data_IF_632315322430
#
_entry.id   IF_632315322430
#
_cell.length_a   1.000
_cell.length_b   1.000
_cell.length_c   1.000
_cell.angle_alpha   90.00
_cell.angle_beta   90.00
_cell.angle_gamma   90.00
#
_symmetry.space_group_name_H-M   'P 1'
#
loop_
_entity.id
_entity.type
_entity.pdbx_description
1 polymer ?
#
# COMPACT_ATOMS: atom_id res chain seq x y z
N UNK A 1 30.43 34.68 44.59
CA UNK A 1 29.80 33.74 43.60
C UNK A 1 28.65 34.02 43.75
N UNK A 2 28.58 34.31 41.82
CA UNK A 2 27.31 34.88 41.30
C UNK A 2 26.89 33.72 40.05
N UNK A 3 25.71 33.58 40.14
CA UNK A 3 24.75 32.55 39.80
C UNK A 3 24.72 32.41 38.35
N UNK A 4 25.52 32.40 37.73
CA UNK A 4 25.18 32.46 36.06
C UNK A 4 24.25 31.26 35.59
N UNK A 5 22.73 32.25 35.26
CA UNK A 5 21.71 31.55 35.10
C UNK A 5 21.80 30.69 33.29
N UNK A 6 22.22 30.12 33.29
CA UNK A 6 22.38 29.52 32.09
C UNK A 6 20.97 29.87 30.95
N UNK A 7 20.89 31.04 30.40
CA UNK A 7 19.96 30.98 29.38
C UNK A 7 20.16 30.20 28.01
N UNK A 8 19.34 29.17 27.42
CA UNK A 8 19.66 28.24 26.44
C UNK A 8 18.61 29.54 25.60
N UNK A 9 19.64 29.47 24.42
CA UNK A 9 19.79 30.65 23.53
C UNK A 9 18.14 29.85 22.47
N UNK A 10 17.17 30.54 22.70
CA UNK A 10 15.78 30.18 21.60
C UNK A 10 16.35 29.76 20.50
N UNK A 11 17.24 30.32 19.92
CA UNK A 11 18.16 29.70 18.23
C UNK A 11 18.08 28.08 18.12
N UNK A 12 18.42 27.33 19.32
CA UNK A 12 18.22 26.26 19.53
C UNK A 12 17.05 25.04 19.62
N UNK A 13 16.34 25.95 19.69
CA UNK A 13 14.91 25.70 19.55
C UNK A 13 13.96 25.07 18.18
N UNK A 14 15.45 26.00 17.12
CA UNK A 14 14.72 26.16 15.55
C UNK A 14 15.93 25.32 14.99
N UNK A 15 16.26 24.51 15.44
CA UNK A 15 16.84 23.29 14.62
C UNK A 15 15.54 22.23 14.17
N UNK A 16 14.81 22.52 13.20
CA UNK A 16 13.82 22.50 12.71
C UNK A 16 13.86 21.02 12.43
N UNK A 17 13.60 20.12 12.81
CA UNK A 17 13.48 18.32 12.09
C UNK A 17 12.80 18.58 10.61
N UNK A 18 14.31 18.47 9.86
CA UNK A 18 13.43 17.67 8.37
C UNK A 18 12.31 17.01 8.22
N UNK A 19 11.46 17.39 7.43
CA UNK A 19 10.21 16.87 7.07
C UNK A 19 10.51 15.37 6.66
N UNK A 20 10.49 14.15 7.64
CA UNK A 20 10.55 13.12 7.56
C UNK A 20 9.46 12.17 6.26
N UNK A 21 9.99 11.28 5.72
CA UNK A 21 9.28 10.81 4.61
C UNK A 21 8.27 9.40 5.17
N UNK A 22 7.06 9.55 5.35
CA UNK A 22 5.96 8.59 5.65
C UNK A 22 5.76 7.42 4.86
N UNK A 23 5.85 6.25 5.32
CA UNK A 23 5.85 4.89 4.84
C UNK A 23 5.24 4.05 5.56
N UNK A 24 4.77 2.91 4.85
CA UNK A 24 3.67 2.30 5.42
C UNK A 24 4.71 0.78 5.86
N UNK A 25 4.79 0.54 6.86
CA UNK A 25 5.45 -0.84 7.32
C UNK A 25 4.82 -2.15 6.28
N UNK A 26 5.96 -3.16 6.51
CA UNK A 26 5.27 -4.32 5.63
C UNK A 26 4.05 -5.48 6.18
N UNK A 27 3.84 -4.65 7.39
CA UNK A 27 2.72 -4.96 8.30
C UNK A 27 1.56 -4.59 7.60
N UNK A 28 1.62 -3.39 7.69
CA UNK A 28 0.34 -2.14 7.15
C UNK A 28 0.14 -2.40 5.12
N UNK A 29 1.38 -2.49 4.95
CA UNK A 29 1.20 -2.72 3.49
C UNK A 29 0.37 -4.34 3.04
N UNK A 30 0.70 -5.28 4.18
CA UNK A 30 -0.49 -6.68 3.92
C UNK A 30 -1.51 -5.96 4.20
N UNK A 31 -2.35 -5.21 5.51
CA UNK A 31 -3.07 -4.86 6.18
C UNK A 31 -4.03 -4.29 5.48
N UNK A 32 -3.36 -3.83 4.84
CA UNK A 32 -3.88 -2.61 3.20
C UNK A 32 -4.31 -2.93 2.24
N UNK A 33 -3.19 -4.35 1.87
CA UNK A 33 -3.76 -5.89 0.82
C UNK A 33 -4.84 -6.64 1.49
N UNK A 34 -5.32 -6.68 2.51
CA UNK A 34 -6.32 -7.31 3.15
C UNK A 34 -7.73 -6.70 2.80
N UNK A 35 -7.63 -5.59 3.13
CA UNK A 35 -8.70 -4.73 3.48
C UNK A 35 -8.67 -4.21 1.53
N UNK A 36 -8.02 -3.94 1.00
CA UNK A 36 -8.59 -3.09 -0.23
C UNK A 36 -8.13 -4.15 -1.31
N UNK A 37 -7.64 -5.61 -1.61
CA UNK A 37 -8.05 -6.29 -2.37
C UNK A 37 -6.30 -6.12 -3.11
N UNK A 38 -6.98 -6.81 -4.74
CA UNK A 38 -5.87 -6.47 -5.64
C UNK A 38 -5.85 -4.93 -5.80
N UNK A 39 -6.63 -4.23 -5.89
CA UNK A 39 -6.30 -2.10 -5.66
C UNK A 39 -5.00 -2.21 -4.54
N UNK A 40 -5.64 -2.70 -3.46
CA UNK A 40 -5.14 -2.37 -1.92
C UNK A 40 -3.57 -2.87 -2.67
N UNK A 41 -3.29 -3.57 -2.75
CA UNK A 41 -2.38 -4.80 -2.86
C UNK A 41 -1.12 -3.82 -3.87
N UNK A 42 -1.41 -3.48 -4.89
CA UNK A 42 -0.65 -2.66 -6.25
C UNK A 42 -0.79 -0.98 -5.33
N UNK A 43 -2.01 -0.22 -4.80
CA UNK A 43 -1.61 0.61 -3.90
C UNK A 43 -0.28 1.31 -3.09
N UNK A 44 -0.63 0.49 -2.04
CA UNK A 44 0.63 0.39 -1.09
C UNK A 44 1.94 0.32 -1.34
N UNK A 45 1.82 -0.74 -2.16
CA UNK A 45 3.37 -1.22 -2.28
C UNK A 45 3.65 -0.02 -3.81
N UNK A 46 2.92 0.64 -4.36
CA UNK A 46 3.37 1.44 -4.92
C UNK A 46 3.40 3.08 -4.22
N UNK A 47 2.92 3.66 -3.74
CA UNK A 47 2.70 4.26 -2.61
C UNK A 47 4.39 4.36 -1.83
N UNK A 48 4.93 3.24 -1.22
CA UNK A 48 6.44 3.21 -0.63
C UNK A 48 7.62 3.45 -1.72
N UNK A 49 7.39 2.88 -2.98
CA UNK A 49 8.05 2.89 -3.49
C UNK A 49 8.35 4.30 -4.59
N UNK A 50 7.10 4.77 -4.19
CA UNK A 50 7.02 6.28 -4.80
C UNK A 50 7.97 7.56 -3.75
N UNK A 51 7.48 7.01 -2.48
CA UNK A 51 7.74 7.89 -1.40
C UNK A 51 9.41 7.72 -1.03
N UNK A 52 10.03 6.89 -1.65
CA UNK A 52 11.14 6.24 -1.82
C UNK A 52 12.12 6.48 -2.83
N UNK A 53 11.41 7.46 -3.89
CA UNK A 53 12.21 8.08 -4.78
C UNK A 53 13.01 7.03 -6.02
N UNK A 54 11.94 5.50 -5.91
CA UNK A 54 12.12 4.21 -5.94
C UNK A 54 11.29 4.87 -7.72
N UNK A 55 11.33 5.11 -8.43
CA UNK A 55 10.55 5.83 -9.86
C UNK A 55 10.07 4.38 -10.76
N UNK A 56 11.25 3.41 -11.10
CA UNK A 56 11.41 2.17 -11.89
C UNK A 56 10.22 1.41 -11.24
N UNK A 57 10.77 0.95 -10.03
CA UNK A 57 9.80 -0.11 -9.25
C UNK A 57 8.78 0.51 -8.84
N UNK A 58 8.04 1.96 -8.77
CA UNK A 58 6.97 1.85 -8.50
C UNK A 58 6.10 2.08 -10.28
N UNK A 59 6.87 2.54 -10.81
CA UNK A 59 5.99 2.23 -12.82
C UNK A 59 6.04 0.82 -12.51
N UNK A 60 6.58 -0.28 -12.22
CA UNK A 60 6.29 -1.81 -12.21
C UNK A 60 5.30 -2.03 -11.71
N UNK A 61 5.34 -1.50 -10.49
CA UNK A 61 4.04 -1.74 -9.43
C UNK A 61 2.78 -1.94 -9.92
N UNK A 62 2.32 -0.53 -10.88
CA UNK A 62 1.39 -0.63 -11.21
C UNK A 62 1.37 -1.61 -12.77
N UNK A 63 2.59 -1.49 -13.60
CA UNK A 63 2.31 -2.63 -14.77
C UNK A 63 2.42 -3.60 -14.37
N UNK A 64 2.79 -4.16 -13.26
CA UNK A 64 2.11 -5.72 -12.91
C UNK A 64 1.12 -5.49 -11.97
N UNK A 65 0.52 -4.91 -11.43
CA UNK A 65 -0.96 -4.48 -10.68
C UNK A 65 -1.67 -4.74 -12.17
N UNK A 66 -1.47 -3.88 -13.30
CA UNK A 66 -2.68 -3.75 -14.37
C UNK A 66 -2.60 -5.17 -14.83
N UNK A 67 -1.59 -6.10 -15.15
CA UNK A 67 -1.39 -7.48 -15.70
C UNK A 67 -1.97 -8.30 -14.40
N UNK A 68 -2.09 -8.39 -13.44
CA UNK A 68 -2.81 -8.69 -12.26
C UNK A 68 -4.44 -9.27 -12.44
N UNK A 69 -5.14 -7.53 -12.53
CA UNK A 69 -6.03 -6.99 -12.74
C UNK A 69 -6.58 -7.46 -14.13
N UNK A 70 -5.67 -7.72 -15.17
CA UNK A 70 -6.68 -8.00 -16.68
C UNK A 70 -6.56 -10.15 -16.11
N UNK A 71 -5.57 -10.58 -15.51
CA UNK A 71 -4.98 -12.07 -15.14
C UNK A 71 -6.33 -12.52 -14.74
N UNK A 72 -6.85 -11.28 -13.39
CA UNK A 72 -8.18 -12.01 -12.72
C UNK A 72 -9.22 -12.16 -13.73
N UNK A 73 -9.87 -10.92 -14.31
CA UNK A 73 -10.40 -11.14 -15.56
C UNK A 73 -10.47 -12.97 -16.62
N UNK A 74 -9.61 -12.95 -16.28
CA UNK A 74 -9.21 -14.45 -17.31
C UNK A 74 -9.67 -15.29 -16.18
N UNK A 75 -9.13 -15.50 -14.98
CA UNK A 75 -9.19 -16.60 -13.58
C UNK A 75 -10.32 -16.66 -13.67
N UNK A 76 -10.84 -15.31 -13.03
CA UNK A 76 -11.98 -16.03 -12.18
C UNK A 76 -13.08 -16.55 -13.04
N UNK A 77 -13.47 -16.34 -14.32
CA UNK A 77 -14.83 -17.02 -15.10
C UNK A 77 -14.43 -18.57 -15.03
N UNK A 78 -13.05 -19.32 -15.01
CA UNK A 78 -13.17 -21.03 -15.13
C UNK A 78 -12.74 -20.95 -13.54
N UNK A 79 -13.26 -20.44 -12.68
CA UNK A 79 -13.18 -20.79 -10.88
C UNK A 79 -14.59 -21.60 -10.94
N UNK A 80 -14.17 -22.71 -10.35
CA UNK A 80 -15.71 -23.81 -9.51
C UNK A 80 -16.21 -22.81 -8.43
N UNK A 81 -18.14 -22.21 -8.80
CA UNK A 81 -18.57 -21.75 -8.54
C UNK A 81 -18.64 -21.62 -6.71
N UNK A 82 -17.89 -22.97 -6.19
CA UNK A 82 -17.89 -23.30 -4.30
C UNK A 82 -16.31 -22.65 -4.28
N UNK A 83 -15.56 -21.99 -4.82
CA UNK A 83 -14.30 -22.06 -4.65
C UNK A 83 -14.34 -20.14 -3.56
N UNK A 84 -13.58 -20.58 -2.93
CA UNK A 84 -13.84 -19.09 -1.46
C UNK A 84 -12.51 -18.52 -2.13
N UNK A 85 -12.71 -16.92 -2.18
CA UNK A 85 -11.77 -15.80 -2.50
C UNK A 85 -10.55 -16.18 -1.26
N UNK A 86 -10.70 -16.37 -0.09
CA UNK A 86 -9.72 -16.50 0.89
C UNK A 86 -8.37 -17.10 -0.14
N UNK A 87 -7.98 -17.92 -1.13
CA UNK A 87 -6.50 -17.75 -1.57
C UNK A 87 -6.08 -16.78 -2.07
N UNK A 88 -6.68 -15.76 -2.48
CA UNK A 88 -6.14 -14.45 -3.23
C UNK A 88 -6.21 -13.56 -2.57
N UNK A 89 -7.18 -13.76 -1.50
CA UNK A 89 -7.00 -12.72 -0.34
C UNK A 89 -5.58 -13.07 0.75
N UNK A 90 -5.35 -14.35 1.06
CA UNK A 90 -3.68 -14.59 1.65
C UNK A 90 -2.55 -14.18 -0.07
N UNK A 91 -2.58 -14.24 -0.88
CA UNK A 91 -2.03 -14.08 -2.19
C UNK A 91 -1.69 -13.12 -1.79
N UNK A 92 -2.17 -11.69 -1.34
CA UNK A 92 -2.27 -10.43 -1.97
C UNK A 92 -1.60 -10.16 -0.63
N UNK A 93 -2.09 -10.34 0.70
CA UNK A 93 -1.46 -10.25 1.69
C UNK A 93 0.09 -10.47 1.97
N UNK A 94 0.79 -11.80 1.65
CA UNK A 94 1.83 -12.74 1.25
C UNK A 94 2.53 -11.54 0.65
N UNK A 95 2.11 -11.66 -0.37
CA UNK A 95 2.75 -11.04 -1.61
C UNK A 95 3.31 -9.10 -0.93
N UNK A 96 2.00 -8.60 -0.90
CA UNK A 96 2.25 -6.96 -0.06
C UNK A 96 3.42 -7.11 1.03
N UNK A 97 3.35 -8.11 1.57
CA UNK A 97 4.38 -8.16 3.15
C UNK A 97 5.96 -8.70 2.52
N UNK A 98 5.93 -9.38 1.79
CA UNK A 98 7.49 -9.71 1.00
C UNK A 98 7.76 -9.03 0.33
N UNK A 99 6.98 -8.17 -0.82
CA UNK A 99 7.64 -7.18 -1.39
C UNK A 99 8.36 -5.85 -0.61
N UNK A 100 7.25 -5.53 0.61
CA UNK A 100 7.66 -4.22 0.92
C UNK A 100 8.62 -4.97 1.94
N UNK A 101 9.14 -5.80 2.67
CA UNK A 101 10.12 -6.60 3.68
C UNK A 101 11.21 -6.34 2.87
N UNK A 102 11.43 -6.80 1.24
CA UNK A 102 12.09 -7.15 0.14
C UNK A 102 12.85 -6.28 0.00
N UNK A 103 12.26 -5.18 -0.87
CA UNK A 103 12.27 -4.39 -1.67
C UNK A 103 12.32 -3.04 -1.14
N UNK A 104 11.56 -2.73 0.27
CA UNK A 104 11.39 -1.28 0.65
C UNK A 104 12.27 -1.25 1.81
N UNK A 105 11.56 -0.78 2.70
CA UNK A 105 12.01 -0.73 4.24
C UNK A 105 11.32 -1.67 5.36
N UNK A 106 12.00 -2.38 5.96
CA UNK A 106 11.89 -3.43 7.09
C UNK A 106 11.08 -2.40 8.51
N UNK A 107 9.80 -2.71 9.17
CA UNK A 107 9.62 -1.98 10.41
C UNK A 107 10.77 -1.47 11.18
N UNK A 108 11.70 -2.42 11.48
CA UNK A 108 12.95 -1.86 12.43
C UNK A 108 13.59 -0.80 12.02
N UNK A 109 13.71 -0.79 10.30
CA UNK A 109 14.43 0.16 9.85
C UNK A 109 13.83 1.76 9.46
N UNK A 110 12.75 1.48 9.63
CA UNK A 110 11.87 2.88 9.64
C UNK A 110 11.71 3.55 11.21
N UNK A 111 11.79 2.51 11.83
CA UNK A 111 11.48 3.00 13.62
C UNK A 111 12.71 3.19 14.03
N UNK A 112 13.90 3.11 13.31
CA UNK A 112 15.57 3.69 14.24
C UNK A 112 16.19 4.66 13.36
N UNK A 113 15.21 4.73 12.03
CA UNK A 113 15.68 6.15 10.72
C UNK A 113 15.43 7.40 11.35
N UNK A 114 16.31 8.01 11.68
CA UNK A 114 15.84 10.12 11.38
C UNK A 114 15.06 10.36 10.42
N UNK A 115 14.99 9.92 8.96
CA UNK A 115 14.90 10.04 7.70
C UNK A 115 12.82 9.84 7.39
N UNK A 116 13.12 8.30 7.78
CA UNK A 116 11.51 8.42 7.47
C UNK A 116 10.54 8.20 8.96
N UNK A 117 9.31 8.12 8.86
CA UNK A 117 7.84 7.69 9.67
C UNK A 117 7.16 6.90 9.28
N UNK A 118 6.12 6.35 10.12
CA UNK A 118 5.21 5.36 9.65
C UNK A 118 3.67 6.11 9.27
N UNK A 119 3.50 5.94 8.67
CA UNK A 119 2.08 6.03 7.68
C UNK A 119 0.94 5.87 9.31
N UNK A 120 0.43 6.74 9.46
CA UNK A 120 -1.11 6.72 10.23
C UNK A 120 -1.77 5.65 10.21
N UNK A 121 -2.02 4.28 11.06
CA UNK A 121 -3.21 3.26 10.99
C UNK A 121 -4.46 3.49 10.37
N UNK A 122 -4.89 4.63 10.36
CA UNK A 122 -6.16 5.23 10.31
C UNK A 122 -6.31 5.61 8.58
N UNK A 123 -4.68 5.96 8.45
CA UNK A 123 -4.85 6.04 6.34
C UNK A 123 -4.67 4.80 6.15
N UNK A 124 -3.92 3.88 6.36
CA UNK A 124 -4.50 1.94 6.30
C UNK A 124 -6.07 2.11 6.36
N UNK A 125 -6.32 2.33 7.01
CA UNK A 125 -8.34 1.89 6.92
C UNK A 125 -8.89 2.19 5.75
N UNK A 126 -8.84 3.88 5.73
CA UNK A 126 -9.12 5.07 4.80
C UNK A 126 -8.95 4.19 3.55
N UNK A 127 -7.32 4.62 3.20
CA UNK A 127 -7.17 3.92 1.86
C UNK A 127 -7.38 2.70 1.70
N UNK A 128 -7.76 1.83 1.92
CA UNK A 128 -8.13 0.31 2.06
C UNK A 128 -9.12 0.20 1.87
N UNK A 129 -10.20 0.88 2.31
CA UNK A 129 -12.05 1.19 1.81
C UNK A 129 -11.67 1.69 0.60
N UNK A 130 -10.95 3.03 0.35
CA UNK A 130 -10.64 3.13 -1.19
C UNK A 130 -10.67 2.05 -2.40
N UNK A 131 -9.55 1.51 -1.84
CA UNK A 131 -9.08 0.49 -2.63
C UNK A 131 -9.85 -0.35 -3.06
N UNK A 132 -11.10 -0.95 -1.98
CA UNK A 132 -11.71 -2.41 -1.76
C UNK A 132 -13.01 -1.78 -3.23
N UNK A 133 -13.28 -0.10 -3.10
CA UNK A 133 -14.06 0.19 -4.05
C UNK A 133 -13.55 0.38 -5.24
N UNK A 134 -12.43 0.68 -5.24
CA UNK A 134 -11.73 0.39 -6.58
C UNK A 134 -11.65 -0.80 -7.18
N UNK A 135 -11.22 -1.68 -6.37
CA UNK A 135 -11.07 -3.65 -6.84
C UNK A 135 -12.31 -3.98 -7.06
N UNK A 136 -13.85 -3.52 -6.12
CA UNK A 136 -14.91 -3.66 -6.94
C UNK A 136 -15.21 -3.43 -8.26
N UNK A 137 -15.26 -2.34 -8.83
CA UNK A 137 -15.37 -1.39 -9.78
C UNK A 137 -14.44 -1.97 -10.98
N UNK A 138 -13.16 -2.53 -10.75
CA UNK A 138 -11.30 -3.00 -11.61
C UNK A 138 -11.95 -4.31 -12.12
N UNK A 139 -12.67 -5.21 -11.05
CA UNK A 139 -12.87 -6.64 -11.07
C UNK A 139 -14.31 -6.50 -11.60
N UNK A 140 -15.61 -6.46 -11.14
CA UNK A 140 -17.01 -6.48 -11.76
C UNK A 140 -17.14 -6.30 -12.70
N UNK A 141 -16.73 -4.66 -12.80
CA UNK A 141 -17.37 -3.85 -13.57
C UNK A 141 -17.36 -3.72 -15.56
N UNK A 142 -16.18 -4.41 -15.75
CA UNK A 142 -16.24 -5.16 -16.92
C UNK A 142 -17.05 -6.23 -17.16
N UNK A 143 -17.53 -7.07 -15.97
CA UNK A 143 -18.26 -8.38 -16.56
C UNK A 143 -20.19 -7.45 -16.33
N UNK A 144 -20.26 -6.56 -15.10
CA UNK A 144 -21.32 -5.76 -15.39
C UNK A 144 -21.73 -5.18 -17.19
N UNK A 145 -20.59 -4.81 -17.50
CA UNK A 145 -20.97 -4.16 -18.37
C UNK A 145 -21.12 -5.34 -20.66
N UNK A 146 -20.59 -6.24 -20.03
CA UNK A 146 -21.08 -7.23 -20.92
C UNK A 146 -21.81 -8.20 -20.50
N UNK A 147 -22.55 -7.93 -19.44
CA UNK A 147 -23.88 -8.99 -19.14
C UNK A 147 -24.51 -7.17 -19.60
N UNK A 148 -24.46 -6.49 -19.18
CA UNK A 148 -25.54 -5.19 -19.77
C UNK A 148 -26.03 -5.67 -21.35
N UNK A 149 -25.29 -5.49 -21.66
CA UNK A 149 -24.84 -5.55 -23.32
C UNK A 149 -25.32 -6.75 -24.07
N UNK A 150 -25.39 -7.75 -23.09
CA UNK A 150 -26.02 -9.04 -23.50
C UNK A 150 -25.28 -9.90 -24.37
N UNK A 151 -23.29 -9.19 -24.25
CA UNK A 151 -22.58 -10.22 -24.28
C UNK A 151 -22.25 -11.69 -23.53
N UNK A 152 -22.51 -11.53 -22.23
CA UNK A 152 -22.45 -12.02 -21.16
C UNK A 152 -23.90 -11.94 -21.06
N UNK A 153 -24.39 -13.96 -20.90
CA UNK A 153 -25.72 -14.56 -20.35
C UNK A 153 -25.86 -14.53 -19.12
#
# INVERSE_FOLDING_TARGET
>A
MSDQTYIASPAGLKEAASPTIALYSPTQASAGAFLGGPVGLIYFLYRNFAALGKKSEARMTLILGAVLVVALWVVLPILPQKMSGVPFTVAYMVIARQVAEKYQLTKQVIASSSQYTFQSSWNVVGMGVLCVLGSVVLILGPFVVLYATGVLK
#
